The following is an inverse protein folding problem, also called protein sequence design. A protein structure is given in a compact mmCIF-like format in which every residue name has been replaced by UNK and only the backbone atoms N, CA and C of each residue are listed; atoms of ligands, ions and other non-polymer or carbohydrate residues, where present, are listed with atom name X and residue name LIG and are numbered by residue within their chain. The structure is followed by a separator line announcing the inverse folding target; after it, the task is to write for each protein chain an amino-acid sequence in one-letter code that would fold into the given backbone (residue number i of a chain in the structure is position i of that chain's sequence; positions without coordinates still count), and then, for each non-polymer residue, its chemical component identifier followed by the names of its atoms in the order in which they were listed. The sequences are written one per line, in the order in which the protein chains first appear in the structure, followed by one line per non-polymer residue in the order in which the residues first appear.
data_IF_418378508714
#
_entry.id   IF_418378508714
#
_cell.length_a   1.000
_cell.length_b   1.000
_cell.length_c   1.000
_cell.angle_alpha   90.00
_cell.angle_beta   90.00
_cell.angle_gamma   90.00
#
_symmetry.space_group_name_H-M   'P 1'
#
loop_
_entity.id
_entity.type
_entity.pdbx_description
1 polymer ?
#
# COMPACT_ATOMS: atom_id res chain seq x y z
N UNK A 1 12.12 -2.88 10.11
CA UNK A 1 12.73 -3.74 11.33
C UNK A 1 12.63 -2.81 12.56
N UNK A 2 12.54 -1.32 12.31
CA UNK A 2 12.55 -0.78 13.69
C UNK A 2 11.32 -0.50 14.39
N UNK A 3 10.04 -1.54 14.01
CA UNK A 3 9.10 -1.37 14.91
C UNK A 3 8.29 -2.50 15.15
N UNK A 4 9.34 -3.54 15.25
CA UNK A 4 8.45 -4.84 15.63
C UNK A 4 8.28 -4.83 16.92
N UNK A 5 7.15 -5.00 17.45
CA UNK A 5 6.10 -5.49 18.82
C UNK A 5 5.21 -3.77 19.33
N UNK A 6 5.36 -2.84 18.33
CA UNK A 6 4.91 -2.10 18.64
C UNK A 6 3.83 -1.23 18.12
N UNK A 7 2.79 -1.45 18.89
CA UNK A 7 1.45 -0.02 17.97
C UNK A 7 1.33 0.89 18.30
N UNK A 8 0.22 1.65 17.62
CA UNK A 8 0.10 3.09 17.83
C UNK A 8 -1.13 3.29 17.17
N UNK A 9 -1.64 4.04 17.55
CA UNK A 9 -3.53 4.88 16.96
C UNK A 9 -3.45 4.94 15.85
N UNK A 10 -2.24 6.05 15.58
CA UNK A 10 -2.76 6.34 14.28
C UNK A 10 -1.11 5.99 13.30
N UNK A 11 -1.12 5.48 12.14
CA UNK A 11 0.28 4.83 11.49
C UNK A 11 -0.31 5.27 10.14
N UNK A 12 1.12 5.98 9.25
CA UNK A 12 0.99 6.27 8.04
C UNK A 12 2.33 5.37 7.63
N UNK A 13 1.62 4.91 6.24
CA UNK A 13 1.90 3.44 5.74
C UNK A 13 2.72 4.10 3.87
N UNK A 14 4.09 4.30 4.20
CA UNK A 14 4.40 4.83 2.58
C UNK A 14 4.71 3.60 1.67
N UNK A 15 4.26 3.51 0.56
CA UNK A 15 4.57 1.98 -0.35
C UNK A 15 5.57 2.20 -1.13
N UNK A 16 6.17 3.33 -1.27
CA UNK A 16 7.01 3.93 -1.73
C UNK A 16 7.30 3.70 -3.36
N UNK A 17 6.80 2.46 -3.46
CA UNK A 17 6.93 2.01 -5.04
C UNK A 17 6.03 2.79 -6.18
N UNK A 18 6.45 3.12 -7.07
CA UNK A 18 5.74 3.77 -8.54
C UNK A 18 6.54 3.46 -9.87
N UNK A 19 6.49 2.32 -10.37
CA UNK A 19 7.85 2.33 -11.36
C UNK A 19 6.90 1.48 -12.44
N UNK A 20 7.39 1.59 -13.35
CA UNK A 20 6.78 1.02 -15.19
C UNK A 20 6.90 -0.39 -15.14
N UNK A 21 7.93 -1.05 -14.71
CA UNK A 21 7.70 -2.90 -14.27
C UNK A 21 6.74 -3.57 -13.60
N UNK A 22 5.73 -2.13 -12.82
CA UNK A 22 5.09 -2.60 -11.72
C UNK A 22 5.60 -3.48 -10.61
N UNK A 23 6.86 -3.33 -10.79
CA UNK A 23 7.20 -4.11 -9.26
C UNK A 23 7.56 -3.58 -7.69
N UNK A 24 6.54 -4.49 -6.94
CA UNK A 24 6.55 -4.40 -5.56
C UNK A 24 8.28 -4.50 -5.19
N UNK A 25 9.08 -5.32 -5.56
CA UNK A 25 9.96 -5.52 -4.66
C UNK A 25 10.02 -6.48 -3.55
N UNK A 26 10.70 -5.71 -2.58
CA UNK A 26 10.52 -6.12 -1.17
C UNK A 26 9.05 -6.39 0.03
N UNK A 27 8.26 -5.74 -0.85
CA UNK A 27 6.72 -5.77 -0.04
C UNK A 27 6.00 -7.45 -0.31
N UNK A 28 6.22 -8.17 0.89
CA UNK A 28 6.27 -9.27 0.59
C UNK A 28 5.02 -9.67 1.85
N UNK A 29 4.04 -10.55 1.91
CA UNK A 29 2.70 -10.66 2.77
C UNK A 29 3.08 -10.49 4.01
N UNK A 30 4.45 -10.64 4.32
CA UNK A 30 4.32 -10.99 5.87
C UNK A 30 4.82 -9.59 6.20
N UNK A 31 5.46 -8.97 5.33
CA UNK A 31 5.96 -7.73 6.00
C UNK A 31 4.86 -6.36 5.67
N UNK A 32 3.92 -6.46 4.98
CA UNK A 32 2.67 -6.25 5.14
C UNK A 32 1.58 -6.44 5.56
N UNK A 33 1.62 -7.43 6.53
CA UNK A 33 0.65 -7.77 7.33
C UNK A 33 1.21 -6.94 8.84
N UNK A 34 2.80 -7.20 8.98
CA UNK A 34 2.93 -6.55 10.22
C UNK A 34 3.06 -4.91 10.01
N UNK A 35 3.03 -3.99 9.04
CA UNK A 35 2.73 -2.86 8.79
C UNK A 35 1.29 -2.59 9.12
N UNK A 36 0.78 -3.33 8.27
CA UNK A 36 -1.19 -3.23 8.34
C UNK A 36 -1.73 -2.82 9.85
N UNK A 37 -1.10 -4.46 10.79
CA UNK A 37 -1.30 -4.46 11.82
C UNK A 37 -1.08 -3.75 13.16
N UNK A 38 -0.52 -2.49 12.80
CA UNK A 38 0.31 -1.48 13.62
C UNK A 38 -0.77 -0.80 14.20
N UNK A 39 -1.47 -0.41 13.59
CA UNK A 39 -3.13 0.83 13.78
C UNK A 39 -3.76 0.14 14.62
N UNK A 40 -4.20 1.33 15.65
CA UNK A 40 -5.32 0.56 16.10
C UNK A 40 -6.53 1.12 15.90
N UNK A 41 -6.10 2.45 15.71
CA UNK A 41 -7.46 3.50 15.82
C UNK A 41 -7.50 3.87 13.78
N UNK A 42 -6.38 4.59 13.48
CA UNK A 42 -6.22 4.78 12.14
C UNK A 42 -5.34 4.48 10.68
N UNK A 43 -5.08 3.51 9.88
CA UNK A 43 -4.17 3.31 8.90
C UNK A 43 -4.23 4.35 7.85
N UNK A 44 -3.28 5.29 7.64
CA UNK A 44 -3.21 6.03 6.17
C UNK A 44 -2.33 5.76 5.26
N UNK A 45 -2.65 5.04 4.14
CA UNK A 45 -1.47 4.25 3.37
C UNK A 45 -1.38 5.47 2.52
N UNK A 46 -0.29 5.72 1.70
CA UNK A 46 0.39 7.01 0.77
C UNK A 46 1.01 6.03 -0.31
N UNK A 47 0.31 5.92 -1.38
CA UNK A 47 1.55 5.21 -3.00
C UNK A 47 0.82 5.16 -4.15
N UNK A 48 1.28 4.76 -4.40
CA UNK A 48 1.06 4.83 -6.19
C UNK A 48 -0.54 3.47 -6.32
N UNK A 49 -1.48 3.92 -5.99
CA UNK A 49 -2.68 2.66 -6.17
C UNK A 49 -2.83 1.85 -7.27
N UNK A 50 -2.30 2.74 -8.38
CA UNK A 50 -2.84 2.14 -10.28
C UNK A 50 -1.28 1.28 -9.88
N UNK A 51 -0.60 1.57 -10.16
CA UNK A 51 0.82 0.67 -9.99
C UNK A 51 0.36 -0.41 -9.39
N UNK A 52 -0.26 -0.85 -7.85
CA UNK A 52 -0.56 -1.72 -7.50
C UNK A 52 -1.88 -2.60 -8.22
N UNK A 53 -2.69 -1.90 -8.73
CA UNK A 53 -3.61 -2.30 -10.08
C UNK A 53 -3.39 -3.28 -10.85
N UNK A 54 -2.52 -2.70 -11.48
CA UNK A 54 -1.68 -3.17 -12.34
C UNK A 54 -0.87 -4.46 -12.43
N UNK A 55 -0.46 -4.87 -11.32
CA UNK A 55 0.61 -5.94 -10.48
C UNK A 55 -1.05 -6.71 -9.89
N UNK A 56 -1.82 -6.84 -9.81
CA UNK A 56 -2.80 -7.34 -9.23
C UNK A 56 -3.77 -7.97 -10.13
N UNK A 57 -3.86 -7.04 -11.28
CA UNK A 57 -4.10 -8.20 -12.26
C UNK A 57 -3.16 -9.16 -13.41
N UNK A 58 -1.92 -8.64 -12.68
CA UNK A 58 -0.85 -10.05 -13.25
C UNK A 58 0.05 -10.79 -11.96
N UNK A 59 -0.44 -10.91 -11.10
CA UNK A 59 0.79 -11.31 -10.29
C UNK A 59 1.86 -12.24 -10.69
N UNK A 60 2.86 -11.89 -9.80
CA UNK A 60 3.80 -13.31 -9.56
C UNK A 60 3.08 -13.96 -8.60
N UNK A 61 4.17 -15.48 -8.89
CA UNK A 61 3.62 -16.64 -7.36
C UNK A 61 4.44 -15.78 -6.81
N UNK A 62 3.20 -15.92 -5.37
CA UNK A 62 3.99 -14.93 -3.96
C UNK A 62 3.32 -13.66 -3.62
N UNK A 63 2.84 -13.60 -5.13
CA UNK A 63 2.37 -11.70 -4.33
C UNK A 63 0.57 -12.00 -4.59
N UNK A 64 -0.25 -13.17 -4.68
CA UNK A 64 -1.22 -12.84 -4.59
C UNK A 64 -1.72 -12.30 -3.65
N UNK A 65 -1.47 -11.98 -2.66
CA UNK A 65 -1.90 -11.19 -1.61
C UNK A 65 -2.18 -9.93 -2.37
N UNK A 66 -1.76 -9.50 -3.02
CA UNK A 66 -1.91 -7.83 -3.35
C UNK A 66 -3.11 -7.37 -4.69
N UNK A 67 -3.26 -8.92 -4.69
CA UNK A 67 -5.22 -8.69 -5.23
C UNK A 67 -6.14 -8.40 -4.01
N UNK A 68 -6.16 -9.20 -3.13
CA UNK A 68 -6.79 -9.09 -1.90
C UNK A 68 -6.75 -7.26 -1.15
N UNK A 69 -5.52 -7.14 -1.44
CA UNK A 69 -5.14 -5.79 -0.83
C UNK A 69 -5.81 -4.65 -1.43
N UNK A 70 -5.93 -4.38 -2.74
CA UNK A 70 -6.80 -3.94 -4.03
C UNK A 70 -7.62 -3.48 -3.62
N UNK A 71 -8.30 -4.90 -3.42
CA UNK A 71 -9.81 -5.10 -3.32
C UNK A 71 -10.37 -4.27 -1.89
N UNK A 72 -9.58 -4.75 -0.91
CA UNK A 72 -10.03 -4.11 0.35
C UNK A 72 -10.10 -2.53 0.02
N UNK A 73 -8.55 -2.01 -0.44
CA UNK A 73 -8.16 -0.49 -0.14
C UNK A 73 -9.03 -0.29 -1.28
N UNK A 74 -9.71 -0.57 -2.18
CA UNK A 74 -10.82 0.25 -3.76
C UNK A 74 -11.35 1.27 -2.91
N UNK A 75 -12.51 1.11 -2.21
CA UNK A 75 -13.11 1.70 -1.12
C UNK A 75 -12.85 2.97 -0.81
N UNK A 76 -11.50 3.22 -0.20
CA UNK A 76 -10.87 3.91 0.77
C UNK A 76 -9.92 4.73 -0.40
N UNK A 77 -9.85 4.83 -1.79
CA UNK A 77 -9.16 5.48 -2.53
C UNK A 77 -9.30 7.16 -2.36
N UNK A 78 -8.78 7.70 -2.00
CA UNK A 78 -8.72 9.30 -2.10
C UNK A 78 -7.52 9.69 -3.63
N UNK A 79 -7.58 10.39 -4.31
CA UNK A 79 -6.48 10.68 -4.98
C UNK A 79 -5.86 11.89 -4.84
N UNK A 80 -4.32 11.68 -5.07
CA UNK A 80 -3.59 12.38 -4.88
C UNK A 80 -3.83 13.96 -5.06
N UNK A 81 -4.44 14.44 -6.15
CA UNK A 81 -4.64 15.55 -6.53
C UNK A 81 -5.73 16.13 -5.58
N UNK A 82 -6.82 15.41 -4.78
CA UNK A 82 -7.51 16.01 -4.27
C UNK A 82 -6.89 16.79 -2.82
N UNK A 83 -5.67 16.53 -2.51
CA UNK A 83 -4.83 16.91 -1.39
C UNK A 83 -3.59 17.74 -2.04
N UNK A 84 -3.09 17.50 -3.44
CA UNK A 84 -1.89 18.23 -4.17
C UNK A 84 -2.36 18.29 -5.09
N UNK A 85 -2.81 19.71 -5.38
CA UNK A 85 -3.63 20.04 -6.57
C UNK A 85 -2.64 20.00 -7.68
N UNK A 86 -1.27 20.70 -7.49
CA UNK A 86 -0.17 20.28 -8.35
C UNK A 86 0.44 18.86 -8.80
N UNK A 87 -0.21 17.95 -8.34
CA UNK A 87 0.02 17.00 -8.51
C UNK A 87 -1.15 15.89 -9.65
N UNK A 88 -2.05 16.90 -10.15
CA UNK A 88 -2.73 16.18 -11.89
C UNK A 88 -2.35 16.82 -12.67
N UNK A 89 -1.11 17.27 -12.74
CA UNK A 89 -0.04 17.50 -14.42
C UNK A 89 0.24 16.50 -14.72
#
# INVERSE_FOLDING_TARGET
DAYQGRESDLVILSMVRNNLTFETGFLDQFRMNVSLSRAHRMLIVVGCFKMFERRAADPRPGEEFVHRLIDEFRAYVVPAHEFLPEAAQ
#
